data_IF_259603387134
#
_entry.id   IF_259603387134
#
_cell.length_a   1.000
_cell.length_b   1.000
_cell.length_c   1.000
_cell.angle_alpha   90.00
_cell.angle_beta   90.00
_cell.angle_gamma   90.00
#
_symmetry.space_group_name_H-M   'P 1'
#
loop_
_entity.id
_entity.type
_entity.pdbx_description
1 polymer ?
#
# COMPACT_ATOMS: atom_id res chain seq x y z
N UNK A 1 -15.12 22.38 -1.08
CA UNK A 1 -14.80 23.47 0.11
C UNK A 1 -13.57 22.47 1.08
N UNK A 2 -14.10 20.48 0.95
CA UNK A 2 -13.15 20.12 1.57
C UNK A 2 -11.87 20.17 1.65
N UNK A 3 -11.32 20.45 0.10
CA UNK A 3 -10.02 20.42 -0.24
C UNK A 3 -9.36 21.47 0.11
N UNK A 4 -10.10 22.61 -0.24
CA UNK A 4 -9.54 23.75 0.07
C UNK A 4 -8.99 24.29 1.77
N UNK A 5 -10.36 24.10 2.48
CA UNK A 5 -9.70 23.75 4.21
C UNK A 5 -8.63 22.88 4.81
N UNK A 6 -8.61 21.99 3.99
CA UNK A 6 -7.60 20.99 4.29
C UNK A 6 -6.08 21.55 3.78
N UNK A 7 -5.98 22.48 2.50
CA UNK A 7 -4.78 23.24 2.07
C UNK A 7 -4.78 24.41 3.44
N UNK A 8 -6.13 24.79 3.60
CA UNK A 8 -5.38 25.97 4.65
C UNK A 8 -5.22 25.49 5.91
N UNK A 9 -5.37 24.18 6.18
CA UNK A 9 -4.95 23.57 7.38
C UNK A 9 -3.59 23.10 7.69
N UNK A 10 -3.37 22.76 6.64
CA UNK A 10 -1.67 22.50 6.25
C UNK A 10 -0.55 23.39 6.31
N UNK A 11 -0.95 24.73 5.71
CA UNK A 11 -0.37 26.05 5.84
C UNK A 11 -0.31 26.47 7.08
N UNK A 12 -1.42 26.18 7.65
CA UNK A 12 -1.32 27.17 9.12
C UNK A 12 -0.74 26.21 10.44
N UNK A 13 -0.05 24.81 9.97
CA UNK A 13 0.53 24.39 10.99
C UNK A 13 2.22 24.46 10.29
N UNK A 14 3.31 25.16 11.50
CA UNK A 14 4.34 25.98 11.07
C UNK A 14 5.03 24.53 11.51
N UNK A 15 5.07 23.60 11.66
CA UNK A 15 6.02 22.08 11.73
C UNK A 15 5.82 21.44 10.28
N UNK A 16 4.40 21.63 9.62
CA UNK A 16 4.31 20.50 8.42
C UNK A 16 4.65 21.41 6.98
N UNK A 17 4.70 23.17 7.31
CA UNK A 17 4.98 24.04 6.36
C UNK A 17 6.89 23.82 6.06
N UNK A 18 7.42 23.80 7.76
CA UNK A 18 9.26 23.45 7.98
C UNK A 18 9.87 22.16 7.36
N UNK A 19 8.83 21.39 7.24
CA UNK A 19 8.74 19.86 6.66
C UNK A 19 8.40 20.06 5.50
N UNK A 20 8.29 20.85 4.68
CA UNK A 20 7.63 20.01 3.56
C UNK A 20 8.46 20.34 2.35
N UNK A 21 8.85 19.45 1.26
CA UNK A 21 9.61 18.97 0.34
C UNK A 21 10.82 18.48 1.11
N UNK A 22 11.29 18.25 2.52
CA UNK A 22 12.32 17.23 2.73
C UNK A 22 12.09 15.89 1.88
N UNK A 23 12.77 15.18 2.01
CA UNK A 23 13.25 14.28 0.91
C UNK A 23 13.57 13.22 2.24
N UNK A 24 13.56 13.20 3.72
CA UNK A 24 13.75 12.17 4.88
C UNK A 24 12.71 12.00 5.43
N UNK A 25 11.40 13.06 5.14
CA UNK A 25 10.26 12.88 5.08
C UNK A 25 9.66 11.82 4.86
N UNK A 26 9.96 10.87 3.40
CA UNK A 26 9.18 10.05 2.78
C UNK A 26 9.59 8.83 3.27
N UNK A 27 10.37 8.41 4.40
CA UNK A 27 10.79 7.48 4.90
C UNK A 27 11.06 6.30 3.77
N UNK A 28 11.15 6.63 2.66
CA UNK A 28 11.93 5.84 1.49
C UNK A 28 13.49 5.26 2.24
N UNK A 29 13.54 3.94 2.55
CA UNK A 29 14.53 3.60 3.03
C UNK A 29 15.16 3.12 1.83
N UNK A 30 14.58 2.72 1.13
CA UNK A 30 14.96 1.35 0.19
C UNK A 30 14.47 1.95 -0.92
N UNK A 31 14.80 2.06 -2.36
CA UNK A 31 14.42 2.94 -3.67
C UNK A 31 13.55 1.59 -4.49
N UNK A 32 13.31 0.55 -3.53
CA UNK A 32 12.80 -0.68 -4.14
C UNK A 32 11.47 -1.32 -2.75
N UNK A 33 11.74 -0.93 -1.63
CA UNK A 33 10.25 -1.09 -1.00
C UNK A 33 10.23 -0.34 -0.06
N UNK A 34 8.48 0.03 -0.84
CA UNK A 34 7.46 0.87 -0.55
C UNK A 34 7.56 0.36 0.99
N UNK A 35 7.50 1.40 2.01
CA UNK A 35 7.09 1.08 3.51
C UNK A 35 5.36 1.29 3.75
N UNK A 36 4.70 2.41 2.82
CA UNK A 36 3.40 2.26 2.88
C UNK A 36 2.71 1.29 2.69
N UNK A 37 3.47 -0.58 2.14
CA UNK A 37 2.97 -1.76 2.06
C UNK A 37 2.81 -2.19 3.14
N UNK A 38 3.43 -1.88 4.36
CA UNK A 38 3.37 -2.42 5.13
C UNK A 38 2.76 -1.96 6.32
N UNK A 39 2.01 -0.91 6.19
CA UNK A 39 0.93 0.06 7.20
C UNK A 39 -0.26 -0.39 7.38
N UNK A 40 -0.82 -1.61 7.56
CA UNK A 40 -2.21 -1.28 7.46
C UNK A 40 -2.88 -0.46 7.90
N UNK A 41 -3.66 -0.07 7.01
CA UNK A 41 -4.60 1.36 7.23
C UNK A 41 -5.89 1.06 8.19
N UNK A 42 -6.36 1.29 9.20
CA UNK A 42 -7.39 1.30 9.89
C UNK A 42 -8.58 0.94 8.87
N UNK A 43 -8.36 1.27 7.45
CA UNK A 43 -9.65 1.23 6.51
C UNK A 43 -9.79 -0.33 6.09
N UNK A 44 -8.33 -0.58 6.43
CA UNK A 44 -8.53 -2.12 5.88
C UNK A 44 -9.36 -3.35 6.25
N UNK A 45 -10.89 -3.74 5.44
CA UNK A 45 -11.61 -4.54 6.06
C UNK A 45 -11.13 -6.15 5.61
N UNK A 46 -9.82 -6.33 4.79
CA UNK A 46 -9.27 -7.73 5.35
C UNK A 46 -8.49 -7.80 5.75
N UNK A 47 -7.67 -6.92 6.34
CA UNK A 47 -6.87 -7.10 7.38
C UNK A 47 -5.30 -7.45 6.81
N UNK A 48 -5.30 -7.15 5.65
CA UNK A 48 -4.18 -8.05 4.85
C UNK A 48 -3.93 -7.19 3.76
N UNK A 49 -2.54 -6.47 3.49
CA UNK A 49 -1.85 -5.45 2.65
C UNK A 49 -2.02 -6.18 1.27
N UNK A 50 -2.33 -5.45 0.15
CA UNK A 50 -2.91 -5.98 -0.69
C UNK A 50 -3.70 -6.71 -1.30
N UNK A 51 -4.57 -7.20 0.00
CA UNK A 51 -6.11 -8.13 -0.80
C UNK A 51 -7.25 -7.55 -0.63
N UNK A 52 -7.90 -7.21 -0.90
CA UNK A 52 -9.12 -6.22 -1.09
C UNK A 52 -10.53 -7.13 -1.68
N UNK A 53 -11.50 -6.82 -1.15
CA UNK A 53 -12.88 -7.70 -1.57
C UNK A 53 -13.29 -6.74 -2.40
N UNK A 54 -13.75 -7.53 -3.49
CA UNK A 54 -14.54 -7.25 -4.23
C UNK A 54 -15.99 -7.22 -4.34
N UNK A 55 -16.78 -6.41 -3.93
CA UNK A 55 -18.40 -6.48 -3.81
C UNK A 55 -19.16 -6.65 -4.85
N UNK A 56 -18.92 -6.55 -5.86
CA UNK A 56 -19.45 -6.34 -7.41
C UNK A 56 -19.37 -8.16 -8.38
N UNK A 57 -18.00 -8.48 -7.80
CA UNK A 57 -17.66 -9.79 -8.64
C UNK A 57 -18.02 -10.31 -7.55
N UNK A 58 -18.15 -10.66 -6.23
CA UNK A 58 -17.90 -11.47 -4.87
C UNK A 58 -16.80 -12.14 -4.79
N UNK A 59 -15.61 -11.90 -5.20
CA UNK A 59 -14.37 -12.14 -5.31
C UNK A 59 -12.92 -11.16 -4.66
N UNK A 60 -12.15 -12.36 -4.16
CA UNK A 60 -11.28 -11.26 -3.41
C UNK A 60 -10.25 -11.08 -4.58
N UNK A 61 -9.42 -10.11 -4.42
CA UNK A 61 -8.24 -9.81 -5.26
C UNK A 61 -6.71 -9.21 -4.75
N UNK A 62 -6.29 -10.09 -5.24
CA UNK A 62 -4.56 -9.73 -4.65
C UNK A 62 -3.81 -8.74 -5.19
N UNK A 63 -3.62 -8.04 -4.85
CA UNK A 63 -2.53 -7.01 -5.94
C UNK A 63 -1.27 -6.93 -5.30
N UNK A 64 0.06 -7.28 -6.11
CA UNK A 64 1.40 -6.91 -5.09
C UNK A 64 1.97 -6.12 -6.41
N UNK A 65 2.82 -4.82 -5.77
CA UNK A 65 3.18 -3.81 -6.76
C UNK A 65 4.88 -4.32 -5.98
N UNK A 66 5.47 -4.03 -6.86
CA UNK A 66 7.18 -4.60 -6.55
C UNK A 66 8.08 -3.48 -7.90
N UNK A 67 8.58 -3.22 -7.87
CA UNK A 67 10.05 -1.89 -8.37
C UNK A 67 9.11 -1.79 -9.68
N UNK A 68 8.21 -0.82 -9.52
CA UNK A 68 6.91 -0.31 -10.28
C UNK A 68 6.01 -1.01 -11.83
N UNK A 69 6.22 -2.79 -10.88
CA UNK A 69 5.69 -3.05 -12.09
C UNK A 69 4.29 -4.10 -10.80
N UNK A 70 3.03 -4.25 -10.95
CA UNK A 70 2.26 -5.07 -10.88
C UNK A 70 2.60 -6.58 -11.14
N UNK A 71 3.30 -7.34 -10.28
CA UNK A 71 3.57 -8.85 -9.97
C UNK A 71 2.18 -9.84 -9.90
N UNK A 72 1.64 -8.98 -9.15
CA UNK A 72 0.83 -10.35 -8.92
C UNK A 72 -1.00 -9.10 -8.77
N UNK A 73 -2.33 -9.68 -10.06
CA UNK A 73 -2.92 -9.05 -10.14
C UNK A 73 -4.43 -10.18 -10.48
N UNK A 74 -4.84 -10.74 -9.83
CA UNK A 74 -5.29 -12.14 -9.79
C UNK A 74 -6.37 -12.12 -8.65
N UNK A 75 -7.53 -12.55 -9.08
CA UNK A 75 -8.91 -12.87 -8.45
C UNK A 75 -8.96 -14.04 -7.98
N UNK A 76 -9.43 -13.99 -6.77
CA UNK A 76 -9.56 -15.35 -5.92
C UNK A 76 -10.89 -15.42 -5.38
N UNK A 77 -11.58 -16.90 -5.16
CA UNK A 77 -13.23 -16.85 -4.69
C UNK A 77 -12.87 -16.75 -3.29
N UNK A 78 -11.93 -17.83 -2.87
CA UNK A 78 -11.41 -17.22 -1.33
C UNK A 78 -10.58 -16.48 -0.99
N UNK A 79 -11.01 -15.77 0.48
CA UNK A 79 -9.45 -14.91 1.14
C UNK A 79 -8.33 -15.71 1.42
N UNK A 80 -8.34 -17.02 1.55
CA UNK A 80 -7.15 -17.73 2.00
C UNK A 80 -6.48 -17.63 0.79
N UNK A 81 -6.89 -18.05 -0.48
CA UNK A 81 -6.59 -18.30 -1.42
C UNK A 81 -5.82 -16.53 -1.99
N UNK A 82 -6.19 -15.96 -1.96
CA UNK A 82 -5.41 -14.61 -2.11
C UNK A 82 -4.51 -13.89 -1.49
N UNK A 83 -4.72 -14.28 0.21
CA UNK A 83 -3.42 -14.46 1.45
C UNK A 83 -2.38 -15.13 1.10
N UNK A 84 -2.77 -15.98 0.40
CA UNK A 84 -1.49 -17.36 0.13
C UNK A 84 -1.13 -17.45 -1.11
N UNK A 85 -1.93 -16.55 -1.93
CA UNK A 85 -1.13 -15.66 -3.24
C UNK A 85 0.18 -14.70 -2.92
N UNK A 86 -0.21 -13.83 -2.49
CA UNK A 86 0.29 -12.43 -2.06
C UNK A 86 1.31 -13.16 -0.79
N UNK A 87 1.23 -14.17 0.02
CA UNK A 87 2.37 -14.34 0.50
C UNK A 87 3.53 -15.27 -0.33
N UNK A 88 3.40 -16.10 -1.23
CA UNK A 88 3.87 -17.10 -2.06
C UNK A 88 4.46 -15.39 -3.24
N UNK A 89 4.22 -15.09 -3.36
CA UNK A 89 4.66 -13.91 -4.33
C UNK A 89 5.75 -13.08 -2.86
N UNK A 90 5.57 -12.20 -2.50
CA UNK A 90 6.40 -11.66 -1.22
C UNK A 90 7.42 -12.76 -1.16
N UNK A 91 7.68 -14.03 -0.51
CA UNK A 91 8.77 -14.90 -0.37
C UNK A 91 9.47 -14.77 -1.90
N UNK A 92 8.62 -15.16 -2.91
CA UNK A 92 9.52 -14.99 -4.26
C UNK A 92 10.22 -14.09 -4.62
N UNK A 93 9.78 -12.93 -4.35
CA UNK A 93 10.14 -11.52 -4.66
C UNK A 93 11.17 -11.10 -3.68
N UNK A 94 11.01 -11.44 -2.02
CA UNK A 94 11.78 -10.94 -1.41
C UNK A 94 13.36 -11.95 -0.65
N UNK A 95 13.05 -12.98 -1.39
CA UNK A 95 14.19 -14.22 -1.24
C UNK A 95 14.86 -14.24 -2.40
N UNK A 96 14.20 -13.84 -3.80
CA UNK A 96 15.36 -13.74 -5.70
C UNK A 96 16.07 -12.50 -5.67
N UNK A 97 16.21 -12.06 -4.52
CA UNK A 97 16.83 -10.44 -4.64
C UNK A 97 18.52 -10.49 -4.03
N UNK A 98 19.27 -11.69 -4.78
CA UNK A 98 20.70 -11.57 -5.16
C UNK A 98 21.39 -11.48 -6.08
#
# INVERSE_FOLDING_TARGET
MAAEQSRRNIFNNPEVVSRMGDPRNLKIHDHHTDVSSLKKSKRNTSGVVGVSYDKQSHSWVAHFYFKGHYVLNKHFDHFEDAVQARRAIEQQYLLHQE
#
